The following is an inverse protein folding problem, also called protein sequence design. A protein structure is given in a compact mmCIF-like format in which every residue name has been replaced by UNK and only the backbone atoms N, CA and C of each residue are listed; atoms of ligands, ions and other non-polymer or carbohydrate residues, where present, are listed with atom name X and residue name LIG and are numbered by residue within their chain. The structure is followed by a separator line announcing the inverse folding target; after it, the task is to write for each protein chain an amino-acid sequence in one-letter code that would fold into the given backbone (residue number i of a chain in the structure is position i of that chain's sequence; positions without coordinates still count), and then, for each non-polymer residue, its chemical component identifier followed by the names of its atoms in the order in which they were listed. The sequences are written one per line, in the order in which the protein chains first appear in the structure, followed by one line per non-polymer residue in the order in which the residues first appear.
data_IF_671630746276
#
_entry.id   IF_671630746276
#
_cell.length_a   1.000
_cell.length_b   1.000
_cell.length_c   1.000
_cell.angle_alpha   90.00
_cell.angle_beta   90.00
_cell.angle_gamma   90.00
#
_symmetry.space_group_name_H-M   'P 1'
#
loop_
_entity.id
_entity.type
_entity.pdbx_description
1 polymer ?
#
# COMPACT_ATOMS: atom_id res chain seq x y z
N UNK A 1 -19.38 -17.21 11.97
CA UNK A 1 -17.88 -17.69 12.65
C UNK A 1 -17.40 -17.09 12.86
N UNK A 2 -16.33 -16.99 14.06
CA UNK A 2 -15.45 -15.99 14.69
C UNK A 2 -14.63 -15.15 13.43
N UNK A 3 -14.18 -15.79 12.33
CA UNK A 3 -13.36 -15.23 10.75
C UNK A 3 -14.32 -14.47 10.19
N UNK A 4 -15.51 -15.26 10.05
CA UNK A 4 -16.58 -14.92 9.14
C UNK A 4 -16.87 -12.75 9.65
N UNK A 5 -17.01 -12.61 10.85
CA UNK A 5 -17.30 -11.48 11.78
C UNK A 5 -16.06 -10.34 11.48
N UNK A 6 -14.89 -10.91 11.57
CA UNK A 6 -13.40 -10.18 11.52
C UNK A 6 -13.37 -9.46 9.94
N UNK A 7 -14.12 -10.87 8.89
CA UNK A 7 -13.57 -9.99 7.40
C UNK A 7 -14.67 -9.36 7.44
N UNK A 8 -16.20 -9.62 7.73
CA UNK A 8 -17.07 -8.21 7.90
C UNK A 8 -16.64 -6.84 8.01
N UNK A 9 -15.76 -6.87 9.39
CA UNK A 9 -15.21 -5.58 9.78
C UNK A 9 -14.55 -5.16 8.94
N UNK A 10 -13.41 -5.96 8.78
CA UNK A 10 -12.19 -5.19 7.59
C UNK A 10 -12.71 -4.97 6.67
N UNK A 11 -13.65 -5.26 5.72
CA UNK A 11 -14.53 -5.09 4.35
C UNK A 11 -15.50 -3.28 4.57
N UNK A 12 -15.88 -3.53 5.90
CA UNK A 12 -16.61 -2.15 5.97
C UNK A 12 -15.50 -0.98 6.47
N UNK A 13 -14.52 -1.02 7.23
CA UNK A 13 -13.28 -0.64 7.30
C UNK A 13 -12.47 0.02 5.82
N UNK A 14 -12.36 -1.05 5.54
CA UNK A 14 -12.10 -0.75 4.23
C UNK A 14 -12.63 0.07 2.99
N UNK A 15 -13.99 0.09 3.17
CA UNK A 15 -15.60 1.15 2.34
C UNK A 15 -14.93 2.34 3.19
N UNK A 16 -14.59 2.30 4.41
CA UNK A 16 -14.63 3.82 4.76
C UNK A 16 -13.28 4.52 4.52
N UNK A 17 -12.39 3.43 4.32
CA UNK A 17 -11.10 4.51 4.05
C UNK A 17 -10.95 4.21 2.45
N UNK A 18 -11.76 3.50 1.92
CA UNK A 18 -11.45 3.22 0.27
C UNK A 18 -13.18 2.92 0.09
N UNK A 19 -14.10 3.97 -0.39
CA UNK A 19 -15.84 3.71 -0.54
C UNK A 19 -15.51 2.69 -2.37
N UNK A 20 -15.09 3.12 -2.92
CA UNK A 20 -15.16 2.41 -4.30
C UNK A 20 -13.87 1.21 -4.47
N UNK A 21 -13.39 0.94 -3.43
CA UNK A 21 -12.14 -0.11 -3.69
C UNK A 21 -12.95 -1.54 -3.60
N UNK A 22 -12.35 -2.43 -4.93
CA UNK A 22 -12.22 -3.72 -5.05
C UNK A 22 -11.88 -4.55 -3.45
N UNK A 23 -12.47 -5.60 -2.95
CA UNK A 23 -12.19 -6.35 -1.95
C UNK A 23 -10.74 -6.31 -1.92
N UNK A 24 -10.19 -6.43 -0.54
CA UNK A 24 -8.87 -6.63 -0.16
C UNK A 24 -8.50 -7.68 -0.50
N UNK A 25 -6.91 -7.90 -0.94
CA UNK A 25 -5.91 -9.10 -0.59
C UNK A 25 -5.09 -9.05 -0.58
N UNK A 26 -3.98 -9.85 0.42
CA UNK A 26 -2.48 -9.58 0.77
C UNK A 26 -1.80 -9.66 -0.03
N UNK A 27 -0.51 -8.74 0.44
CA UNK A 27 0.50 -8.88 -0.72
C UNK A 27 1.24 -10.21 -1.05
N UNK A 28 1.19 -10.99 0.03
CA UNK A 28 1.28 -12.45 -0.20
C UNK A 28 0.91 -13.17 -1.25
N UNK A 29 -0.43 -13.01 -1.31
CA UNK A 29 -1.42 -13.66 -2.17
C UNK A 29 -0.87 -13.37 -3.56
N UNK A 30 -0.86 -11.74 -3.69
CA UNK A 30 -0.26 -11.22 -4.73
C UNK A 30 1.03 -11.70 -5.13
N UNK A 31 1.88 -11.98 -4.73
CA UNK A 31 2.75 -12.86 -4.91
C UNK A 31 3.04 -13.92 -5.06
N UNK A 32 2.13 -14.74 -4.46
CA UNK A 32 2.15 -16.04 -4.72
C UNK A 32 1.47 -16.21 -6.57
N UNK A 33 0.34 -15.29 -6.87
CA UNK A 33 -0.32 -15.32 -7.99
C UNK A 33 -0.10 -14.18 -9.35
N UNK A 34 1.10 -13.79 -8.65
CA UNK A 34 1.73 -12.89 -9.92
C UNK A 34 1.26 -11.89 -10.10
N UNK A 35 0.04 -11.69 -9.41
CA UNK A 35 -0.84 -10.15 -10.01
C UNK A 35 -1.86 -10.31 -10.97
N UNK A 36 -1.95 -11.60 -11.13
CA UNK A 36 -3.22 -12.31 -12.11
C UNK A 36 -4.27 -11.54 -11.82
N UNK A 37 -5.21 -11.29 -10.50
CA UNK A 37 -6.37 -11.36 -10.29
C UNK A 37 -6.36 -9.61 -10.26
N UNK A 38 -5.15 -9.08 -10.36
CA UNK A 38 -5.47 -7.38 -11.04
C UNK A 38 -6.02 -7.01 -12.14
N UNK A 39 -6.67 -6.53 -12.55
CA UNK A 39 -6.96 -5.45 -13.99
C UNK A 39 -6.04 -5.31 -14.76
N UNK A 40 -5.55 -4.65 -15.87
CA UNK A 40 -4.45 -4.23 -16.75
C UNK A 40 -5.94 -2.39 -17.24
N UNK A 41 -5.78 -2.22 -16.11
CA UNK A 41 -6.73 -0.95 -16.59
C UNK A 41 -5.92 0.05 -15.39
N UNK A 42 -6.04 1.30 -15.49
CA UNK A 42 -5.43 2.19 -15.09
C UNK A 42 -6.13 2.77 -13.81
N UNK A 43 -5.45 3.11 -12.56
CA UNK A 43 -6.63 3.75 -11.50
C UNK A 43 -5.20 3.72 -10.15
N UNK A 44 -5.95 3.93 -8.84
CA UNK A 44 -5.11 3.79 -7.79
C UNK A 44 -5.55 2.98 -7.07
N UNK A 45 -3.88 2.25 -6.25
CA UNK A 45 -4.25 1.48 -5.45
C UNK A 45 -3.46 2.08 -3.66
N UNK A 46 -3.82 1.10 -2.65
CA UNK A 46 -3.77 1.17 -1.65
C UNK A 46 -3.05 0.17 -0.53
N UNK A 47 -2.18 0.78 0.11
CA UNK A 47 -1.72 -0.24 0.95
C UNK A 47 -2.06 0.03 2.70
N UNK A 48 -2.87 -0.94 3.00
CA UNK A 48 -3.36 -0.99 4.66
C UNK A 48 -2.63 -1.64 4.93
N UNK A 49 -2.81 -1.23 6.90
CA UNK A 49 -2.12 -2.03 7.95
C UNK A 49 -3.63 -3.24 7.96
N UNK A 50 -3.70 -4.33 8.05
CA UNK A 50 -4.67 -5.06 9.05
C UNK A 50 -4.81 -4.38 10.44
N UNK A 51 -6.37 -4.56 10.97
CA UNK A 51 -6.76 -4.24 11.73
C UNK A 51 -5.85 -4.96 13.36
N UNK A 52 -5.05 -4.32 14.34
CA UNK A 52 -4.54 -4.97 15.17
C UNK A 52 -2.96 -5.43 14.62
N UNK A 53 -2.65 -4.87 13.62
CA UNK A 53 -1.23 -5.20 13.20
C UNK A 53 -0.40 -4.72 13.58
N UNK A 54 1.07 -4.51 14.51
CA UNK A 54 1.70 -3.65 15.09
C UNK A 54 2.85 -3.25 13.53
N UNK A 55 2.95 -2.30 13.60
CA UNK A 55 3.69 -1.49 12.60
C UNK A 55 5.27 -1.51 13.18
N UNK A 56 6.26 -2.16 12.85
CA UNK A 56 7.33 -2.46 13.12
C UNK A 56 8.43 -2.24 11.69
N UNK A 57 9.76 -1.68 11.80
CA UNK A 57 10.90 -1.36 10.71
C UNK A 57 11.87 -2.36 10.77
N UNK A 58 12.51 -3.02 10.03
CA UNK A 58 13.16 -3.65 10.32
C UNK A 58 14.73 -2.59 9.83
N UNK A 59 15.66 -3.04 10.62
CA UNK A 59 17.19 -2.77 10.56
C UNK A 59 17.82 -3.07 9.80
N UNK A 60 17.66 -4.61 9.42
CA UNK A 60 18.35 -5.43 8.43
C UNK A 60 17.89 -5.33 7.20
N UNK A 61 18.37 -5.22 5.98
CA UNK A 61 18.01 -5.72 4.36
C UNK A 61 17.14 -6.83 4.31
N UNK A 62 16.39 -6.15 3.81
CA UNK A 62 14.84 -8.10 3.46
C UNK A 62 15.34 -8.74 2.17
N UNK A 63 16.03 -7.97 1.25
CA UNK A 63 16.61 -8.57 0.26
C UNK A 63 18.22 -7.30 -0.47
N UNK A 64 18.85 -8.31 -1.21
CA UNK A 64 20.43 -7.66 -1.82
C UNK A 64 20.37 -6.23 -2.06
N UNK A 65 19.19 -5.96 -2.65
CA UNK A 65 18.49 -4.76 -3.81
C UNK A 65 17.63 -4.00 -2.74
N UNK A 66 17.07 -3.94 -1.31
CA UNK A 66 16.71 -3.30 -0.49
C UNK A 66 17.25 -2.15 -0.30
N UNK A 67 16.87 -0.62 -0.42
CA UNK A 67 17.60 0.60 -0.08
C UNK A 67 16.18 1.19 1.11
N UNK A 68 16.99 1.04 2.31
CA UNK A 68 16.50 1.15 3.72
C UNK A 68 16.23 2.55 4.21
N UNK A 69 15.29 3.02 4.72
CA UNK A 69 15.10 4.34 5.36
C UNK A 69 15.88 4.27 6.90
N UNK A 70 16.86 5.19 7.48
CA UNK A 70 17.17 5.16 8.46
C UNK A 70 15.79 4.87 9.32
N UNK A 71 15.72 3.69 10.42
CA UNK A 71 14.08 3.54 11.18
C UNK A 71 13.86 4.35 12.31
N UNK A 72 14.50 5.63 12.44
CA UNK A 72 14.22 6.32 13.64
C UNK A 72 13.23 7.52 12.84
N UNK A 73 13.85 7.45 11.71
CA UNK A 73 12.70 8.36 10.47
C UNK A 73 11.57 7.73 9.95
N UNK A 74 11.04 6.63 9.97
CA UNK A 74 10.19 6.01 9.37
C UNK A 74 9.23 6.05 10.47
N UNK A 75 9.59 5.79 12.04
CA UNK A 75 8.97 6.06 13.33
C UNK A 75 8.52 7.44 13.46
N UNK A 76 8.92 8.43 13.38
CA UNK A 76 8.77 9.47 13.20
C UNK A 76 7.50 9.45 12.72
N UNK A 77 7.82 9.82 11.06
CA UNK A 77 7.08 9.74 10.08
C UNK A 77 5.73 9.25 10.55
N UNK A 78 5.46 7.66 10.81
CA UNK A 78 4.70 6.95 11.39
C UNK A 78 3.57 7.76 12.76
N UNK A 79 4.62 8.15 13.52
CA UNK A 79 4.25 8.62 14.88
C UNK A 79 3.36 10.40 14.48
N UNK A 80 3.68 10.71 13.18
CA UNK A 80 3.48 11.98 12.89
C UNK A 80 1.88 11.67 12.54
N UNK A 81 1.58 10.44 12.10
CA UNK A 81 0.19 10.55 11.18
C UNK A 81 -0.89 10.01 11.94
N UNK A 82 -1.96 10.87 11.91
CA UNK A 82 -3.11 10.28 12.95
C UNK A 82 -4.00 9.70 12.52
N UNK A 83 -3.63 8.77 11.53
CA UNK A 83 -4.36 7.60 11.35
C UNK A 83 -3.20 6.31 10.56
N UNK A 84 -3.97 5.37 11.12
CA UNK A 84 -2.16 4.21 10.66
C UNK A 84 -2.51 3.36 10.22
N UNK A 85 -3.56 3.38 9.20
CA UNK A 85 -4.37 2.57 8.81
C UNK A 85 -3.73 2.43 7.35
N UNK A 86 -3.70 3.74 6.59
CA UNK A 86 -3.76 4.02 5.36
C UNK A 86 -1.54 4.20 5.34
N UNK A 87 -0.89 3.23 4.76
CA UNK A 87 0.19 3.46 4.78
C UNK A 87 0.57 3.90 3.18
N UNK A 88 -0.06 3.80 2.34
CA UNK A 88 0.43 4.68 1.08
C UNK A 88 -0.44 4.44 0.08
N UNK A 89 -0.72 5.64 -0.73
CA UNK A 89 -1.17 5.77 -1.79
C UNK A 89 -1.01 6.04 -2.84
N UNK A 90 -0.85 4.59 -4.50
CA UNK A 90 -0.16 5.19 -5.06
C UNK A 90 -1.33 4.79 -6.60
N UNK A 91 -0.89 5.32 -7.79
CA UNK A 91 -1.18 5.45 -9.19
C UNK A 91 -0.54 4.39 -9.83
N UNK A 92 -1.04 3.77 -10.90
CA UNK A 92 -0.91 3.01 -12.19
C UNK A 92 -1.61 3.84 -13.28
N UNK A 93 -0.91 4.26 -14.17
CA UNK A 93 -1.17 4.67 -15.61
C UNK A 93 -0.96 4.03 -16.82
N UNK A 94 -1.62 3.91 -17.76
CA UNK A 94 -1.08 3.24 -19.16
C UNK A 94 -1.49 2.01 -19.27
N UNK A 95 -0.99 1.44 -20.61
CA UNK A 95 -2.28 0.17 -21.40
C UNK A 95 -1.90 -0.61 -20.47
N UNK A 96 -1.12 -1.48 -19.41
CA UNK A 96 -1.31 -2.56 -18.77
C UNK A 96 -1.84 -2.32 -16.85
N UNK A 97 -1.84 -0.44 -17.20
CA UNK A 97 -1.88 -0.25 -15.80
C UNK A 97 -1.46 -0.74 -14.40
N UNK A 98 -2.77 -1.10 -13.40
CA UNK A 98 -2.72 -1.49 -12.17
C UNK A 98 -1.75 -3.07 -12.07
N UNK A 99 -2.28 -3.31 -13.36
CA UNK A 99 -1.57 -4.67 -12.68
C UNK A 99 0.10 -4.60 -13.24
N UNK A 100 0.38 -4.00 -14.09
CA UNK A 100 1.79 -3.83 -14.06
C UNK A 100 2.80 -3.11 -13.29
N UNK A 101 1.91 -2.46 -12.39
CA UNK A 101 2.60 -1.56 -11.52
C UNK A 101 2.72 -2.21 -10.30
N UNK A 102 1.38 -2.95 -9.64
CA UNK A 102 1.48 -3.81 -8.75
C UNK A 102 2.74 -4.85 -8.84
N UNK A 103 2.49 -4.80 -10.31
CA UNK A 103 3.80 -6.55 -10.04
C UNK A 103 5.23 -5.89 -10.19
N UNK A 104 5.21 -4.94 -10.71
CA UNK A 104 7.01 -4.46 -10.50
C UNK A 104 6.75 -3.83 -8.81
N UNK A 105 5.77 -3.34 -8.55
CA UNK A 105 6.19 -3.55 -7.01
C UNK A 105 6.22 -4.54 -5.96
N UNK A 106 5.50 -5.58 -6.25
CA UNK A 106 5.73 -6.81 -5.66
C UNK A 106 7.31 -7.48 -5.87
N UNK A 107 7.69 -7.35 -7.70
CA UNK A 107 9.11 -7.94 -7.65
C UNK A 107 10.18 -6.99 -7.32
N UNK A 108 9.73 -5.89 -6.46
CA UNK A 108 10.78 -5.20 -5.85
C UNK A 108 10.91 -5.65 -4.83
N UNK A 109 10.02 -6.16 -4.13
CA UNK A 109 9.42 -6.49 -2.92
C UNK A 109 10.18 -7.77 -2.20
N UNK A 110 11.30 -8.39 -3.71
CA UNK A 110 11.20 -10.08 -3.56
C UNK A 110 12.47 -9.84 -4.12
N UNK A 111 13.46 -8.86 -4.38
CA UNK A 111 14.48 -8.23 -4.87
C UNK A 111 14.61 -8.74 -6.39
N UNK A 112 13.57 -8.77 -7.20
CA UNK A 112 13.53 -8.57 -8.46
C UNK A 112 13.50 -7.49 -9.24
N UNK A 113 14.14 -7.08 -10.32
CA UNK A 113 13.28 -5.76 -11.04
C UNK A 113 14.18 -4.93 -10.45
N UNK A 114 13.55 -3.57 -10.80
CA UNK A 114 14.43 -2.17 -10.05
C UNK A 114 13.40 -1.84 -8.84
N UNK A 115 14.69 -0.91 -8.18
CA UNK A 115 13.74 -0.34 -7.03
C UNK A 115 12.21 0.30 -7.12
N UNK A 116 11.55 0.10 -6.55
CA UNK A 116 10.02 1.15 -6.52
C UNK A 116 9.76 2.29 -5.22
N UNK A 117 9.89 3.50 -5.76
CA UNK A 117 10.57 4.40 -4.54
C UNK A 117 9.02 4.16 -3.87
N UNK A 118 8.00 3.74 -4.05
CA UNK A 118 6.88 3.98 -3.01
C UNK A 118 6.73 2.57 -2.31
N UNK A 119 7.60 1.66 -2.59
CA UNK A 119 7.41 0.08 -1.80
C UNK A 119 8.56 0.39 -1.17
N UNK A 120 9.55 1.03 -0.99
CA UNK A 120 10.66 1.15 0.06
C UNK A 120 10.43 1.07 1.54
N UNK A 121 9.67 2.06 2.13
CA UNK A 121 9.21 2.03 3.36
C UNK A 121 7.99 0.83 3.76
N UNK A 122 6.92 0.27 2.43
CA UNK A 122 6.43 -0.74 3.39
C UNK A 122 7.05 -2.27 2.73
N UNK A 123 8.22 -2.31 1.88
CA UNK A 123 8.87 -3.74 2.12
C UNK A 123 9.42 -3.75 3.32
N UNK A 124 9.95 -2.89 3.89
CA UNK A 124 10.74 -2.57 5.51
C UNK A 124 9.94 -2.47 6.48
N UNK A 125 8.53 -2.34 6.42
CA UNK A 125 7.81 -2.78 7.38
C UNK A 125 7.90 -4.93 7.83
N UNK A 126 7.92 -5.59 9.17
CA UNK A 126 8.28 -6.65 9.53
C UNK A 126 6.46 -6.80 9.19
N UNK A 127 7.30 -8.21 8.39
CA UNK A 127 5.65 -8.98 8.21
C UNK A 127 4.62 -8.27 6.82
N UNK A 128 5.24 -7.46 5.90
CA UNK A 128 5.22 -6.99 4.91
C UNK A 128 3.59 -7.76 4.64
N UNK A 129 4.17 -9.16 4.14
CA UNK A 129 3.86 -9.83 3.05
C UNK A 129 2.08 -9.98 4.03
N UNK A 130 1.66 -9.60 5.47
CA UNK A 130 0.36 -9.66 5.61
C UNK A 130 -0.75 -8.26 5.38
N UNK A 131 0.14 -7.42 4.95
CA UNK A 131 -0.55 -5.84 4.56
C UNK A 131 -1.35 -6.02 3.33
N UNK A 132 -2.05 -5.37 3.20
CA UNK A 132 -3.39 -5.86 2.38
C UNK A 132 -3.39 -4.22 1.23
N UNK A 133 -3.79 -4.85 0.10
CA UNK A 133 -3.94 -4.12 -1.42
C UNK A 133 -5.21 -3.73 -1.44
N UNK A 134 -5.93 -2.84 -1.59
CA UNK A 134 -7.34 -2.20 -2.26
C UNK A 134 -6.84 -1.45 -4.05
N UNK A 135 -7.46 -1.32 -4.22
CA UNK A 135 -7.74 -0.52 -5.83
C UNK A 135 -9.11 -0.19 -6.37
N UNK A 136 -8.90 0.67 -7.03
CA UNK A 136 -10.10 1.41 -7.94
C UNK A 136 -9.52 1.69 -9.22
N UNK A 137 -10.54 1.30 -10.35
CA UNK A 137 -10.36 1.84 -11.74
C UNK A 137 -10.76 2.99 -11.94
N UNK A 138 -9.71 3.69 -12.44
CA UNK A 138 -10.66 4.86 -12.55
C UNK A 138 -9.61 5.50 -14.08
N UNK A 139 -10.11 6.41 -14.83
CA UNK A 139 -9.15 6.94 -16.17
C UNK A 139 -8.16 7.89 -15.98
N UNK A 140 -8.24 8.83 -14.34
CA UNK A 140 -7.10 9.71 -14.14
C UNK A 140 -6.54 9.63 -13.38
N UNK A 141 -5.70 8.30 -13.08
CA UNK A 141 -5.13 7.99 -11.69
C UNK A 141 -4.24 9.70 -11.34
N UNK A 142 -3.66 9.75 -11.95
CA UNK A 142 -3.04 11.11 -11.96
C UNK A 142 -3.39 12.57 -11.02
N UNK A 143 -5.07 12.60 -11.62
CA UNK A 143 -5.60 13.52 -10.81
C UNK A 143 -6.45 13.14 -9.34
N UNK A 144 -6.76 12.03 -9.50
CA UNK A 144 -6.86 10.82 -8.37
C UNK A 144 -6.11 10.87 -7.18
N UNK A 145 -5.15 10.33 -7.20
CA UNK A 145 -4.51 10.32 -6.51
C UNK A 145 -4.04 11.74 -5.57
N UNK A 146 -3.69 12.92 -6.70
CA UNK A 146 -3.95 14.19 -6.37
C UNK A 146 -5.01 14.62 -5.27
N UNK A 147 -5.80 14.40 -5.68
CA UNK A 147 -6.85 14.50 -4.73
C UNK A 147 -7.15 13.67 -3.31
N UNK A 148 -6.91 12.52 -3.45
CA UNK A 148 -6.82 11.41 -2.21
C UNK A 148 -5.61 11.96 -1.66
N UNK A 149 -4.77 12.62 -1.63
CA UNK A 149 -3.40 12.62 -0.65
C UNK A 149 -3.47 14.04 -0.49
N UNK A 150 -4.11 15.12 -0.60
CA UNK A 150 -4.52 16.54 -0.06
C UNK A 150 -5.73 16.41 0.52
N UNK A 151 -6.72 15.23 0.44
CA UNK A 151 -7.52 15.05 1.58
C UNK A 151 -7.32 14.52 2.85
N UNK A 152 -6.29 13.30 2.56
CA UNK A 152 -5.26 12.77 3.54
C UNK A 152 -4.95 13.56 3.90
N UNK A 153 -3.95 14.32 3.47
CA UNK A 153 -3.40 15.52 4.46
C UNK A 153 -4.08 17.02 5.30
N UNK A 154 -5.21 17.06 4.47
CA UNK A 154 -5.93 17.73 5.28
C UNK A 154 -6.71 17.37 6.38
N UNK A 155 -7.02 16.02 6.26
CA UNK A 155 -7.70 15.36 7.40
C UNK A 155 -6.49 14.56 8.78
N UNK A 156 -5.56 14.25 8.16
CA UNK A 156 -4.64 13.74 9.36
C UNK A 156 -3.29 14.80 9.44
N UNK A 157 -2.86 15.54 8.60
CA UNK A 157 -1.86 16.34 9.13
C UNK A 157 -0.76 16.08 8.73
N UNK A 158 -0.69 15.51 7.73
CA UNK A 158 0.78 14.79 6.90
C UNK A 158 -0.03 13.62 5.99
N UNK A 159 0.99 13.05 4.89
CA UNK A 159 0.81 12.18 4.00
C UNK A 159 0.89 11.01 4.53
N UNK A 160 0.50 9.84 3.74
CA UNK A 160 0.81 8.60 4.61
C UNK A 160 2.01 7.72 4.77
N UNK A 161 2.57 6.77 5.60
CA UNK A 161 3.69 6.82 5.48
C UNK A 161 4.91 7.02 4.68
N UNK A 162 4.66 6.17 3.44
CA UNK A 162 5.26 5.60 2.25
C UNK A 162 5.05 6.94 1.36
N UNK A 163 4.23 7.57 1.37
CA UNK A 163 4.16 8.67 0.48
C UNK A 163 5.28 9.89 1.25
N UNK A 164 6.34 10.05 0.34
CA UNK A 164 6.90 11.46 0.61
C UNK A 164 6.74 12.99 0.28
N UNK A 165 5.92 12.73 -0.47
CA UNK A 165 5.47 13.88 -1.56
C UNK A 165 4.43 13.51 -1.80
N UNK A 166 3.19 14.86 -2.19
CA UNK A 166 2.17 14.65 -2.91
C UNK A 166 2.07 14.99 -4.28
#
# INVERSE_FOLDING_TARGET
SIASGAMLRLFQRLKDLCPTAAPAVTLRELCCNGCKSIPEEPGIYWILAPEGMPILFREQPYHSKSQLYPVPKLYKKFEGCTEHRTLYIGKAAGKHGLRQRLKQYIDYGQGKGNVHQGGRAIWQIEHSGLLLLAYEICEHPEVREHQLLLEYQKKNGTYPLANWRG
#
